data_IF_897611621682
#
_entry.id   IF_897611621682
#
_cell.length_a   1.000
_cell.length_b   1.000
_cell.length_c   1.000
_cell.angle_alpha   90.00
_cell.angle_beta   90.00
_cell.angle_gamma   90.00
#
_symmetry.space_group_name_H-M   'P 1'
#
loop_
_entity.id
_entity.type
_entity.pdbx_description
1 polymer ?
#
# COMPACT_ATOMS: atom_id res chain seq x y z
N UNK A 1 28.47 12.75 -46.43
CA UNK A 1 27.61 14.25 -45.54
C UNK A 1 26.44 13.41 -44.62
N UNK A 2 25.82 12.19 -44.91
CA UNK A 2 24.60 11.84 -44.30
C UNK A 2 24.64 10.75 -43.20
N UNK A 3 25.91 10.70 -42.70
CA UNK A 3 26.36 9.63 -41.59
C UNK A 3 25.94 10.15 -39.73
N UNK A 4 26.79 11.89 -39.85
CA UNK A 4 26.78 12.31 -38.32
C UNK A 4 25.56 12.18 -37.76
N UNK A 5 24.38 12.84 -38.38
CA UNK A 5 23.36 13.30 -38.15
C UNK A 5 22.44 12.13 -37.18
N UNK A 6 22.77 11.10 -37.68
CA UNK A 6 21.93 10.18 -36.32
C UNK A 6 22.48 9.61 -35.30
N UNK A 7 23.53 9.79 -34.90
CA UNK A 7 24.20 9.65 -33.81
C UNK A 7 24.23 10.90 -33.05
N UNK A 8 23.19 11.94 -33.15
CA UNK A 8 23.03 13.23 -32.24
C UNK A 8 21.31 12.35 -31.60
N UNK A 9 20.52 11.36 -31.74
CA UNK A 9 19.21 11.57 -31.50
C UNK A 9 19.51 10.14 -30.50
N UNK A 10 20.67 9.72 -30.47
CA UNK A 10 20.79 8.46 -29.55
C UNK A 10 21.68 8.90 -28.18
N UNK A 11 21.72 10.57 -27.94
CA UNK A 11 21.77 10.48 -27.04
C UNK A 11 21.35 11.52 -25.73
N UNK A 12 20.11 11.23 -26.61
CA UNK A 12 18.66 11.68 -25.60
C UNK A 12 17.83 10.77 -24.43
N UNK A 13 18.67 9.53 -24.47
CA UNK A 13 18.06 8.91 -23.29
C UNK A 13 19.35 8.36 -22.62
N UNK A 14 19.63 9.45 -22.07
CA UNK A 14 20.30 9.28 -20.58
C UNK A 14 20.05 9.09 -19.63
N UNK A 15 19.78 7.53 -19.27
CA UNK A 15 18.87 7.00 -18.44
C UNK A 15 19.99 7.33 -17.14
N UNK A 16 19.64 8.55 -16.08
CA UNK A 16 20.57 7.64 -15.06
C UNK A 16 19.54 7.08 -14.41
N UNK A 17 20.67 5.98 -14.14
CA UNK A 17 20.76 4.59 -13.14
C UNK A 17 20.25 4.94 -11.72
N UNK A 18 20.47 6.40 -11.17
CA UNK A 18 20.51 6.34 -9.72
C UNK A 18 18.83 6.79 -9.45
N UNK A 19 18.36 7.83 -10.69
CA UNK A 19 16.86 8.71 -10.49
C UNK A 19 15.78 7.30 -11.10
N UNK A 20 16.52 6.20 -11.54
CA UNK A 20 15.41 5.49 -12.17
C UNK A 20 14.72 4.24 -11.08
N UNK A 21 16.30 3.65 -10.21
CA UNK A 21 16.52 3.14 -9.47
C UNK A 21 15.67 3.58 -8.03
N UNK A 22 15.59 5.12 -8.05
CA UNK A 22 14.98 5.47 -6.84
C UNK A 22 13.44 5.87 -7.30
N UNK A 23 12.99 5.88 -8.67
CA UNK A 23 11.45 5.89 -8.81
C UNK A 23 10.69 4.70 -8.60
N UNK A 24 11.43 3.22 -9.21
CA UNK A 24 10.87 2.16 -8.93
C UNK A 24 10.97 1.96 -7.59
N UNK A 25 11.93 2.16 -6.49
CA UNK A 25 11.52 1.87 -5.23
C UNK A 25 10.60 2.95 -4.55
N UNK A 26 10.27 4.30 -5.11
CA UNK A 26 8.98 4.72 -4.61
C UNK A 26 7.69 4.28 -5.20
N UNK A 27 7.60 3.96 -6.52
CA UNK A 27 6.18 2.82 -6.81
C UNK A 27 6.21 2.02 -6.20
N UNK A 28 7.11 1.03 -6.26
CA UNK A 28 6.91 -0.50 -5.19
C UNK A 28 6.33 0.15 -4.04
N UNK A 29 7.01 1.06 -3.15
CA UNK A 29 6.67 1.20 -2.17
C UNK A 29 5.30 1.95 -2.01
N UNK A 30 4.74 2.42 -2.33
CA UNK A 30 3.33 3.18 -3.18
C UNK A 30 2.20 2.09 -2.87
N UNK A 31 2.56 1.29 -3.97
CA UNK A 31 1.51 -0.04 -4.41
C UNK A 31 1.27 -1.01 -3.30
N UNK A 32 2.77 -1.28 -2.35
CA UNK A 32 2.40 -2.32 -1.32
C UNK A 32 1.60 -1.07 -0.32
N UNK A 33 1.69 0.11 0.01
CA UNK A 33 0.66 0.79 0.66
C UNK A 33 -0.53 0.70 0.14
N UNK A 34 -0.91 0.75 -0.89
CA UNK A 34 -2.24 0.70 -1.54
C UNK A 34 -2.76 -0.68 -1.19
N UNK A 35 -2.29 -1.74 -1.59
CA UNK A 35 -2.32 -3.16 -1.23
C UNK A 35 -2.79 -3.60 -0.29
N UNK A 36 -1.72 -2.64 0.93
CA UNK A 36 -2.06 -3.13 2.59
C UNK A 36 -3.22 -2.57 3.00
N UNK A 37 -3.49 -1.37 2.53
CA UNK A 37 -4.34 -0.44 3.19
C UNK A 37 -5.89 -1.25 2.45
N UNK A 38 -5.85 -1.11 1.47
CA UNK A 38 -7.19 -2.19 0.53
C UNK A 38 -7.46 -3.46 1.51
N UNK A 39 -6.18 -4.45 1.20
CA UNK A 39 -6.44 -5.52 2.23
C UNK A 39 -7.20 -5.26 3.92
N UNK A 40 -6.70 -4.47 4.30
CA UNK A 40 -7.47 -3.74 5.96
C UNK A 40 -8.96 -3.48 5.52
N UNK A 41 -9.15 -2.54 5.04
CA UNK A 41 -10.43 -2.19 4.03
C UNK A 41 -11.71 -3.53 3.84
N UNK A 42 -10.99 -4.74 2.92
CA UNK A 42 -11.92 -5.66 2.76
C UNK A 42 -12.10 -6.04 3.84
N UNK A 43 -11.13 -6.64 4.50
CA UNK A 43 -11.12 -7.26 6.20
C UNK A 43 -12.07 -6.41 7.00
N UNK A 44 -12.22 -5.24 7.12
CA UNK A 44 -13.13 -4.68 7.77
C UNK A 44 -14.56 -4.75 7.06
N UNK A 45 -14.74 -4.63 5.69
CA UNK A 45 -15.85 -4.98 5.10
C UNK A 45 -16.85 -6.79 5.17
N UNK A 46 -15.61 -7.59 5.55
CA UNK A 46 -16.04 -9.03 5.45
C UNK A 46 -16.53 -9.01 6.98
N UNK A 47 -16.06 -8.34 8.07
CA UNK A 47 -15.65 -8.50 9.44
C UNK A 47 -16.92 -7.61 9.73
N UNK A 48 -18.02 -6.05 8.88
CA UNK A 48 -19.34 -6.11 8.98
C UNK A 48 -20.46 -6.58 8.20
N UNK A 49 -20.36 -7.29 7.19
CA UNK A 49 -20.73 -8.37 6.68
C UNK A 49 -21.56 -7.29 5.74
N UNK A 50 -20.57 -6.23 5.18
CA UNK A 50 -21.21 -5.32 4.49
C UNK A 50 -20.31 -3.86 4.14
N UNK A 51 -19.91 -3.77 3.00
CA UNK A 51 -18.89 -2.67 2.28
C UNK A 51 -19.81 -1.00 3.12
N UNK A 52 -18.30 -0.36 3.07
CA UNK A 52 -18.81 1.61 3.78
C UNK A 52 -20.19 2.10 2.55
N UNK A 53 -20.61 2.38 4.14
CA UNK A 53 -22.38 3.17 3.36
C UNK A 53 -23.25 2.02 2.86
N UNK A 54 -22.71 0.80 2.31
CA UNK A 54 -23.94 -0.19 2.03
C UNK A 54 -24.91 -0.37 2.86
N UNK A 55 -26.16 -0.49 2.59
CA UNK A 55 -27.40 -0.82 3.24
C UNK A 55 -27.42 -2.77 3.22
N UNK A 56 -26.85 -2.77 4.27
CA UNK A 56 -27.13 -4.69 3.87
C UNK A 56 -28.25 -4.80 5.46
N UNK A 57 -29.54 -5.67 5.82
CA UNK A 57 -30.15 -6.06 6.63
C UNK A 57 -28.81 -6.96 7.95
N UNK A 58 -28.24 -7.34 7.24
CA UNK A 58 -27.18 -8.80 8.14
C UNK A 58 -26.23 -7.67 8.45
N UNK A 59 -25.87 -6.16 8.30
CA UNK A 59 -25.12 -5.57 8.91
C UNK A 59 -24.90 -6.04 10.21
N UNK A 60 -23.43 -6.78 10.95
CA UNK A 60 -22.84 -6.62 12.05
C UNK A 60 -22.44 -5.26 13.08
N UNK A 61 -21.56 -4.77 12.26
CA UNK A 61 -20.68 -3.69 12.75
C UNK A 61 -20.96 -2.45 11.80
N UNK A 62 -20.41 -0.92 11.82
CA UNK A 62 -20.06 -0.03 11.49
C UNK A 62 -18.84 0.49 11.59
N UNK A 63 -18.07 1.42 10.32
CA UNK A 63 -16.78 1.39 10.70
C UNK A 63 -16.85 2.87 11.47
N UNK A 64 -15.74 3.24 12.07
CA UNK A 64 -15.67 4.58 13.39
C UNK A 64 -14.84 5.15 12.96
N UNK A 65 -14.19 5.03 11.94
CA UNK A 65 -13.26 5.96 11.31
C UNK A 65 -11.83 4.79 11.24
N UNK A 66 -11.11 5.32 11.50
CA UNK A 66 -9.40 5.24 10.62
C UNK A 66 -8.17 5.11 12.11
N UNK A 67 -7.19 4.56 12.40
CA UNK A 67 -6.13 5.01 13.01
C UNK A 67 -4.48 4.75 11.67
N UNK A 68 -3.67 5.61 11.68
CA UNK A 68 -2.80 5.82 11.29
C UNK A 68 -2.15 5.28 12.17
N UNK A 69 -0.84 4.40 11.42
CA UNK A 69 0.37 3.60 11.87
C UNK A 69 1.36 3.37 11.34
N UNK A 70 2.61 3.44 10.92
CA UNK A 70 3.77 3.29 10.25
C UNK A 70 4.34 1.78 10.73
N UNK A 71 4.36 1.53 8.91
CA UNK A 71 4.55 -0.34 9.38
C UNK A 71 6.18 -0.42 8.29
N UNK A 72 7.43 -0.79 8.89
CA UNK A 72 8.70 -1.08 7.84
C UNK A 72 8.06 -1.99 7.06
N UNK A 73 8.70 -2.10 6.03
CA UNK A 73 8.35 -3.29 4.98
C UNK A 73 10.01 -3.64 4.63
N UNK A 74 10.15 -4.41 3.39
CA UNK A 74 11.31 -5.02 2.35
C UNK A 74 11.83 -3.55 1.37
N UNK A 75 10.45 -3.12 1.03
CA UNK A 75 10.05 -1.57 0.29
C UNK A 75 10.05 -0.26 1.14
N UNK A 76 10.28 -0.48 1.89
CA UNK A 76 10.82 0.26 2.59
C UNK A 76 9.41 1.02 4.32
N UNK A 77 8.87 2.29 4.60
CA UNK A 77 8.39 2.71 5.32
C UNK A 77 6.78 2.83 4.82
N UNK A 78 5.96 2.28 5.36
CA UNK A 78 4.69 2.35 4.85
C UNK A 78 3.59 2.88 5.84
N UNK A 79 2.76 3.64 5.25
CA UNK A 79 1.64 4.34 6.37
C UNK A 79 0.17 3.37 6.03
N UNK A 80 -0.32 2.72 7.48
CA UNK A 80 -1.31 2.11 7.14
C UNK A 80 -2.30 2.55 7.86
N UNK A 81 -3.25 2.76 7.38
CA UNK A 81 -4.80 3.19 7.69
C UNK A 81 -5.87 2.10 8.47
N UNK A 82 -5.65 1.88 10.17
CA UNK A 82 -6.38 0.75 10.39
C UNK A 82 -7.50 1.02 10.78
N UNK A 83 -8.70 -0.09 9.90
CA UNK A 83 -9.86 0.32 10.09
C UNK A 83 -10.24 0.38 11.90
N UNK A 84 -11.16 1.56 12.32
CA UNK A 84 -11.87 1.43 14.23
C UNK A 84 -12.84 0.52 13.72
N UNK A 85 -13.88 -0.36 13.66
CA UNK A 85 -15.48 -0.92 14.06
C UNK A 85 -16.12 0.18 15.31
N UNK A 86 -17.27 0.37 15.25
CA UNK A 86 -18.10 0.44 16.79
C UNK A 86 -17.75 -0.37 18.08
N UNK A 87 -18.19 -1.81 17.71
CA UNK A 87 -18.27 -2.51 18.75
C UNK A 87 -17.48 -3.77 18.73
N UNK A 88 -16.88 -3.94 17.44
CA UNK A 88 -15.96 -5.34 17.61
C UNK A 88 -14.59 -4.55 17.29
N UNK A 89 -13.43 -5.78 18.10
CA UNK A 89 -12.55 -5.14 17.89
C UNK A 89 -11.89 -5.36 16.65
N UNK A 90 -11.01 -4.63 16.06
CA UNK A 90 -10.67 -5.09 14.69
C UNK A 90 -9.55 -5.63 14.57
N UNK A 91 -9.08 -6.83 14.38
CA UNK A 91 -8.38 -7.56 14.12
C UNK A 91 -7.71 -8.40 12.51
N UNK A 92 -6.62 -7.59 12.27
CA UNK A 92 -6.28 -8.12 10.87
C UNK A 92 -5.64 -9.67 10.72
N UNK A 93 -5.87 -10.46 9.56
CA UNK A 93 -5.05 -11.69 9.72
C UNK A 93 -3.76 -11.18 9.07
N UNK A 94 -3.58 -10.17 8.35
CA UNK A 94 -2.58 -9.81 7.15
C UNK A 94 -1.63 -9.11 8.24
N UNK A 95 -1.79 -8.36 9.33
CA UNK A 95 -0.39 -7.20 10.05
C UNK A 95 -1.15 -7.60 11.54
N UNK A 96 -0.80 -8.50 12.19
CA UNK A 96 -0.69 -8.50 13.45
C UNK A 96 -0.38 -7.39 14.25
N UNK A 97 -1.23 -7.41 15.67
CA UNK A 97 -1.28 -5.89 16.36
C UNK A 97 -0.36 -5.82 16.90
N UNK A 98 0.40 -4.49 17.14
CA UNK A 98 1.57 -3.94 17.56
C UNK A 98 2.79 -4.03 16.83
N UNK A 99 2.73 -5.29 15.60
CA UNK A 99 4.14 -5.72 14.68
C UNK A 99 4.28 -4.02 14.24
N UNK A 100 5.99 -3.64 14.15
CA UNK A 100 5.90 -2.38 13.42
C UNK A 100 6.91 -2.95 11.94
N UNK A 101 7.40 -4.18 11.79
CA UNK A 101 8.29 -4.34 10.71
C UNK A 101 7.77 -5.78 10.49
N UNK A 102 8.14 -6.22 8.99
CA UNK A 102 7.89 -7.09 8.81
C UNK A 102 8.72 -8.47 8.98
N UNK A 103 8.45 -9.57 8.99
CA UNK A 103 9.40 -10.83 9.45
C UNK A 103 10.68 -10.73 8.65
N UNK A 104 11.91 -10.42 8.84
CA UNK A 104 13.35 -10.59 7.87
C UNK A 104 12.64 -12.31 7.56
N UNK A 105 12.52 -12.44 6.26
CA UNK A 105 13.45 -13.81 5.83
C UNK A 105 15.06 -13.82 5.77
N UNK A 106 15.34 -14.46 6.15
CA UNK A 106 17.26 -14.34 6.17
C UNK A 106 17.32 -15.25 4.76
#
# INVERSE_FOLDING_TARGET
MRAEEDKSHLKVIQVDETQLKKDLSELVRGSVEETLNALLDEEADKLCQASKYERNPDRVDTRAGSYNRNFETKAGKVKLKVPKLRTIPFESAIIERYKRREPRKN
#
